data_IF_575376852190
#
_entry.id   IF_575376852190
#
_cell.length_a   1.000
_cell.length_b   1.000
_cell.length_c   1.000
_cell.angle_alpha   90.00
_cell.angle_beta   90.00
_cell.angle_gamma   90.00
#
_symmetry.space_group_name_H-M   'P 1'
#
loop_
_entity.id
_entity.type
_entity.pdbx_description
1 polymer ?
#
# COMPACT_ATOMS: atom_id res chain seq x y z
N UNK A 1 -9.31 -16.77 -13.47
CA UNK A 1 -9.14 -15.98 -12.36
C UNK A 1 -7.71 -16.45 -11.81
N UNK A 2 -6.75 -15.35 -12.23
CA UNK A 2 -5.34 -15.26 -11.84
C UNK A 2 -4.81 -14.20 -11.35
N UNK A 3 -4.56 -14.28 -9.75
CA UNK A 3 -4.07 -13.06 -9.31
C UNK A 3 -3.11 -14.11 -9.00
N UNK A 4 -1.71 -13.91 -8.90
CA UNK A 4 -1.21 -12.58 -8.43
C UNK A 4 0.54 -12.63 -9.17
N UNK A 5 0.60 -11.75 -10.00
CA UNK A 5 1.98 -11.67 -10.63
C UNK A 5 3.15 -10.96 -9.05
N UNK A 6 3.92 -12.13 -8.79
CA UNK A 6 4.57 -11.36 -7.55
C UNK A 6 5.20 -10.47 -8.18
N UNK A 7 4.55 -9.28 -7.24
CA UNK A 7 5.77 -7.82 -7.39
C UNK A 7 6.67 -7.90 -5.89
N UNK A 8 8.08 -8.48 -6.97
CA UNK A 8 9.53 -8.67 -6.09
C UNK A 8 10.11 -6.97 -6.00
N UNK A 9 9.40 -6.46 -5.03
CA UNK A 9 10.34 -5.47 -4.19
C UNK A 9 11.30 -6.64 -3.16
N UNK A 10 12.67 -6.06 -3.40
CA UNK A 10 13.91 -7.33 -3.73
C UNK A 10 14.15 -7.65 -2.26
N UNK A 11 12.95 -7.96 -1.36
CA UNK A 11 13.67 -8.91 -0.17
C UNK A 11 11.97 -8.78 0.44
N UNK A 12 10.71 -8.82 -0.13
CA UNK A 12 9.47 -9.03 0.83
C UNK A 12 8.88 -10.23 0.39
N UNK A 13 9.63 -11.21 -0.40
CA UNK A 13 9.03 -12.97 -0.43
C UNK A 13 8.83 -13.74 0.56
N UNK A 14 9.94 -12.84 2.21
CA UNK A 14 9.52 -13.86 2.98
C UNK A 14 8.17 -12.74 4.20
N UNK A 15 7.43 -12.03 3.54
CA UNK A 15 6.89 -10.82 5.02
C UNK A 15 5.26 -11.48 4.42
N UNK A 16 5.17 -12.59 5.90
CA UNK A 16 3.87 -13.06 5.87
C UNK A 16 2.68 -11.80 5.94
N UNK A 17 1.68 -11.69 5.25
CA UNK A 17 0.82 -10.79 4.55
C UNK A 17 0.18 -10.60 5.62
N UNK A 18 -0.54 -11.91 6.37
CA UNK A 18 -1.44 -11.71 7.48
C UNK A 18 -1.06 -10.93 8.78
N UNK A 19 0.39 -10.71 8.72
CA UNK A 19 1.19 -10.10 9.76
C UNK A 19 1.14 -8.60 9.70
N UNK A 20 0.31 -7.93 8.47
CA UNK A 20 0.76 -6.32 7.67
C UNK A 20 -0.56 -5.63 9.08
N UNK A 21 -0.16 -4.62 9.99
CA UNK A 21 -0.83 -3.70 10.68
C UNK A 21 -0.75 -2.64 10.27
N UNK A 22 -2.20 -1.96 9.72
CA UNK A 22 -2.24 -0.57 8.84
C UNK A 22 -2.30 0.56 10.22
N UNK A 23 -1.11 1.11 10.36
CA UNK A 23 -1.02 2.03 11.34
C UNK A 23 -1.55 3.62 10.92
N UNK A 24 -1.25 3.63 10.22
CA UNK A 24 -1.77 5.38 9.34
C UNK A 24 -2.56 5.15 7.66
N UNK A 25 -3.11 6.08 7.59
CA UNK A 25 -3.26 6.38 6.47
C UNK A 25 -3.65 8.05 6.03
N UNK A 26 -3.61 7.92 4.53
CA UNK A 26 -3.84 9.56 3.63
C UNK A 26 -4.72 9.36 2.57
N UNK A 27 -5.90 10.08 2.28
CA UNK A 27 -6.45 10.35 1.08
C UNK A 27 -5.84 11.25 0.51
N UNK A 28 -6.26 10.83 -1.01
CA UNK A 28 -6.38 11.72 -2.08
C UNK A 28 -7.87 11.54 -2.94
N UNK A 29 -8.11 12.80 -3.00
CA UNK A 29 -9.48 12.30 -3.89
C UNK A 29 -8.62 12.93 -5.38
N UNK A 30 -9.68 11.84 -6.29
CA UNK A 30 -9.48 12.09 -7.43
C UNK A 30 -10.57 11.46 -8.62
N UNK A 31 -10.64 10.88 -9.90
CA UNK A 31 -11.76 9.90 -10.35
C UNK A 31 -12.00 9.08 -9.32
N UNK A 32 -12.48 9.20 -7.96
CA UNK A 32 -12.10 8.04 -7.21
C UNK A 32 -11.58 8.55 -5.88
N UNK A 33 -11.09 7.60 -5.08
CA UNK A 33 -9.88 7.82 -3.60
C UNK A 33 -8.91 7.22 -3.88
N UNK A 34 -7.88 7.81 -3.97
CA UNK A 34 -5.94 7.11 -3.55
C UNK A 34 -6.21 6.84 -2.14
N UNK A 35 -5.82 5.48 -1.29
CA UNK A 35 -5.10 6.00 0.04
C UNK A 35 -4.36 5.33 0.17
N UNK A 36 -3.28 6.59 0.39
CA UNK A 36 -1.71 5.56 1.50
C UNK A 36 -1.85 5.33 2.36
N UNK A 37 -1.34 4.21 2.50
CA UNK A 37 -1.63 3.42 3.87
C UNK A 37 -0.28 3.06 4.43
N UNK A 38 -0.14 3.02 5.54
CA UNK A 38 1.16 2.47 6.56
C UNK A 38 0.96 1.90 7.12
N UNK A 39 1.72 0.14 6.40
CA UNK A 39 1.38 -0.96 7.49
C UNK A 39 2.32 -1.43 8.03
N UNK A 40 2.89 -1.81 9.10
CA UNK A 40 3.93 -2.14 10.36
C UNK A 40 4.27 -3.15 9.90
N UNK A 41 5.75 -3.93 9.72
CA UNK A 41 6.05 -5.04 9.64
C UNK A 41 6.47 -6.03 10.80
N UNK A 42 6.66 -5.38 11.78
CA UNK A 42 7.31 -5.50 13.23
C UNK A 42 8.38 -4.87 13.36
N UNK A 43 8.43 -4.69 14.68
CA UNK A 43 9.87 -3.98 15.17
C UNK A 43 9.31 -2.35 14.50
N UNK A 44 10.43 -1.75 13.77
CA UNK A 44 10.13 -0.09 13.89
C UNK A 44 10.47 0.15 11.98
N UNK A 45 9.94 -1.05 11.54
CA UNK A 45 10.12 -1.09 10.00
C UNK A 45 8.53 -0.91 9.61
N UNK A 46 7.88 -0.22 8.00
CA UNK A 46 6.64 -0.33 7.74
C UNK A 46 6.81 -0.43 6.20
N UNK A 47 5.83 -0.82 5.61
CA UNK A 47 5.52 -0.05 4.49
C UNK A 47 4.42 0.68 3.73
N UNK A 48 4.66 1.15 2.77
CA UNK A 48 3.45 2.21 2.58
C UNK A 48 2.95 1.57 0.91
N UNK A 49 1.59 1.02 1.17
CA UNK A 49 0.44 0.72 0.16
C UNK A 49 -0.43 2.08 -0.66
N UNK A 50 -0.27 1.99 -2.08
CA UNK A 50 -1.35 3.00 -2.88
C UNK A 50 -2.25 1.97 -2.75
N UNK A 51 -3.63 2.38 -2.58
CA UNK A 51 -4.70 2.16 -3.11
C UNK A 51 -6.02 2.64 -3.45
N UNK A 52 -6.57 2.51 -4.19
CA UNK A 52 -7.16 3.08 -5.35
C UNK A 52 -8.56 2.55 -4.92
N UNK A 53 -9.41 3.54 -4.71
CA UNK A 53 -11.22 2.97 -4.82
C UNK A 53 -11.53 3.83 -5.62
N UNK A 54 -12.72 3.68 -7.01
CA UNK A 54 -13.65 3.89 -7.60
C UNK A 54 -14.57 4.99 -7.20
N UNK A 55 -14.90 6.02 -8.33
CA UNK A 55 -16.06 6.37 -7.70
C UNK A 55 -17.34 4.99 -7.51
N UNK A 56 -18.32 5.38 -6.67
CA UNK A 56 -19.50 4.52 -6.72
C UNK A 56 -20.25 3.78 -7.87
N UNK A 57 -20.31 5.14 -8.58
CA UNK A 57 -21.20 4.90 -9.97
C UNK A 57 -20.29 3.89 -11.04
N UNK A 58 -18.77 3.64 -10.76
CA UNK A 58 -18.56 2.87 -11.84
C UNK A 58 -18.69 1.60 -11.18
N UNK A 59 -18.75 1.34 -9.93
CA UNK A 59 -18.49 -0.07 -9.33
C UNK A 59 -17.15 -0.41 -9.62
N UNK A 60 -16.87 -1.80 -8.60
CA UNK A 60 -15.83 -2.50 -7.98
C UNK A 60 -15.32 -2.07 -7.16
N UNK A 61 -14.36 -3.14 -6.65
CA UNK A 61 -13.78 -2.93 -5.21
C UNK A 61 -12.57 -2.09 -5.34
N UNK A 62 -12.12 -1.79 -3.87
CA UNK A 62 -10.66 -1.10 -3.47
C UNK A 62 -9.89 -2.33 -4.18
N UNK A 63 -8.72 -1.58 -4.69
CA UNK A 63 -7.56 -2.45 -5.36
C UNK A 63 -6.06 -2.17 -5.34
N UNK A 64 -5.13 -2.87 -5.08
CA UNK A 64 -3.79 -2.27 -4.93
C UNK A 64 -3.47 -1.53 -5.53
N UNK A 65 -2.29 -0.89 -5.78
CA UNK A 65 -1.96 -0.71 -7.31
C UNK A 65 -0.84 0.10 -7.01
N UNK A 66 0.15 0.09 -5.77
CA UNK A 66 1.24 -0.17 -5.24
C UNK A 66 1.84 -0.27 -3.98
N UNK A 67 3.12 -0.43 -3.84
CA UNK A 67 4.03 -0.61 -2.85
C UNK A 67 5.02 0.39 -2.65
N UNK A 68 5.27 0.71 -1.48
CA UNK A 68 6.76 1.28 -2.03
C UNK A 68 7.87 0.58 -2.19
N UNK A 69 8.89 0.83 -2.61
CA UNK A 69 9.94 -0.18 -3.25
C UNK A 69 11.02 -0.90 -2.30
N UNK A 70 10.81 0.16 -1.06
CA UNK A 70 11.51 0.52 0.13
C UNK A 70 11.14 -0.07 1.25
N UNK A 71 11.34 -0.46 2.57
CA UNK A 71 10.95 -0.37 4.00
C UNK A 71 11.53 1.02 4.11
N UNK A 72 10.43 1.44 5.25
CA UNK A 72 10.39 2.95 5.95
C UNK A 72 10.30 2.72 7.24
N UNK A 73 11.07 3.90 7.96
CA UNK A 73 10.84 3.33 9.41
C UNK A 73 9.45 3.66 9.81
N UNK A 74 8.88 3.45 10.66
CA UNK A 74 7.36 3.90 11.27
C UNK A 74 7.25 5.59 11.48
N UNK A 75 8.53 6.44 11.44
CA UNK A 75 8.51 7.85 11.98
C UNK A 75 8.59 8.40 9.89
N UNK A 76 8.76 7.79 9.04
CA UNK A 76 8.58 8.42 8.14
C UNK A 76 6.92 8.86 7.49
N UNK A 77 7.20 9.97 6.64
CA UNK A 77 6.27 10.59 6.28
C UNK A 77 5.49 9.69 5.43
N UNK A 78 4.00 9.35 4.82
CA UNK A 78 3.67 9.00 3.86
C UNK A 78 3.67 9.58 2.70
N UNK A 79 4.07 9.90 1.55
CA UNK A 79 4.19 10.95 0.45
C UNK A 79 3.63 10.34 -0.66
N UNK A 80 3.49 10.93 -1.55
CA UNK A 80 2.57 10.11 -3.04
C UNK A 80 4.00 9.93 -3.77
N UNK A 81 4.71 10.60 -3.98
CA UNK A 81 5.97 10.75 -4.72
C UNK A 81 6.95 9.16 -4.10
N UNK A 82 6.50 8.71 -3.38
CA UNK A 82 7.28 7.38 -3.08
C UNK A 82 6.96 6.22 -4.05
N UNK A 83 5.69 6.36 -4.52
CA UNK A 83 4.92 5.40 -5.53
C UNK A 83 5.51 5.40 -6.88
N UNK A 84 6.55 6.07 -7.33
CA UNK A 84 6.98 6.50 -8.47
C UNK A 84 7.76 5.51 -9.13
#
# INVERSE_FOLDING_TARGET
>A
MEIQEEFVCGGLSSLNTELLEPIRYRSQIVAGTNYFVKCHLGQNECIHLLVYEPLPCYGGEPRLIGISPNKHSIEDPIEAHQFR
#
